data_IF_117573403320
#
_entry.id   IF_117573403320
#
_cell.length_a   1.000
_cell.length_b   1.000
_cell.length_c   1.000
_cell.angle_alpha   90.00
_cell.angle_beta   90.00
_cell.angle_gamma   90.00
#
_symmetry.space_group_name_H-M   'P 1'
#
loop_
_entity.id
_entity.type
_entity.pdbx_description
1 polymer ?
#
# COMPACT_ATOMS: atom_id res chain seq x y z
N UNK A 1 38.28 29.54 13.06
CA UNK A 1 38.40 28.25 12.41
C UNK A 1 36.84 28.88 11.31
N UNK A 2 37.17 29.05 10.16
CA UNK A 2 35.59 29.37 9.10
C UNK A 2 35.12 28.26 9.61
N UNK A 3 33.77 28.36 8.72
CA UNK A 3 32.58 27.44 8.59
C UNK A 3 32.72 26.81 7.27
N UNK A 4 32.16 25.29 7.27
CA UNK A 4 32.05 24.47 5.75
C UNK A 4 30.84 24.43 5.09
N UNK A 5 30.97 24.82 4.16
CA UNK A 5 29.26 25.04 3.18
C UNK A 5 29.72 24.56 1.83
N UNK A 6 28.65 22.81 2.05
CA UNK A 6 28.56 21.77 0.84
C UNK A 6 28.09 21.80 -0.15
N UNK A 7 27.71 23.33 -0.82
CA UNK A 7 26.87 23.51 -2.01
C UNK A 7 28.17 24.15 -2.88
N UNK A 8 29.06 23.72 -3.62
CA UNK A 8 29.50 23.95 -5.10
C UNK A 8 29.26 23.11 -5.74
N UNK A 9 28.47 22.87 -6.67
CA UNK A 9 28.08 22.36 -7.78
C UNK A 9 28.84 22.40 -8.70
N UNK A 10 29.19 21.35 -9.09
CA UNK A 10 30.58 20.87 -10.81
C UNK A 10 30.30 20.90 -11.98
N UNK A 11 30.03 22.05 -12.37
CA UNK A 11 29.59 21.92 -14.12
C UNK A 11 30.76 21.77 -14.51
N UNK A 12 30.60 20.45 -15.96
CA UNK A 12 31.63 20.28 -16.48
C UNK A 12 31.53 21.49 -17.82
N UNK A 13 32.08 21.90 -18.05
CA UNK A 13 32.45 22.58 -19.49
C UNK A 13 32.39 21.56 -20.89
N UNK A 14 31.70 21.96 -22.14
CA UNK A 14 31.80 21.22 -23.23
C UNK A 14 32.94 21.24 -23.79
N UNK A 15 33.61 20.23 -24.12
CA UNK A 15 35.04 20.13 -24.97
C UNK A 15 34.79 19.83 -26.12
N UNK A 16 35.16 20.99 -26.63
CA UNK A 16 34.85 21.17 -28.57
C UNK A 16 35.79 19.94 -28.80
N UNK A 17 35.08 19.20 -29.75
CA UNK A 17 35.52 18.00 -30.23
C UNK A 17 35.88 18.11 -32.03
N UNK A 18 36.34 18.55 -32.88
CA UNK A 18 36.27 19.32 -34.14
C UNK A 18 36.23 18.51 -35.13
N UNK A 19 35.07 18.19 -36.58
CA UNK A 19 34.57 17.46 -37.51
C UNK A 19 36.20 16.78 -38.33
N UNK A 20 36.04 15.91 -38.67
CA UNK A 20 36.36 14.95 -40.17
C UNK A 20 34.75 14.70 -40.99
N UNK A 21 34.88 15.29 -42.12
CA UNK A 21 33.67 14.63 -42.77
C UNK A 21 34.33 13.82 -44.17
N UNK A 22 33.80 12.67 -44.83
CA UNK A 22 33.57 12.12 -46.28
C UNK A 22 32.53 12.19 -46.68
N UNK A 23 32.53 12.78 -47.56
CA UNK A 23 31.12 12.86 -48.60
C UNK A 23 30.74 11.68 -49.38
N UNK A 24 30.33 11.89 -50.52
CA UNK A 24 29.01 11.31 -51.48
C UNK A 24 28.37 10.49 -50.75
N UNK A 25 27.09 10.21 -51.19
CA UNK A 25 26.27 10.81 -52.86
C UNK A 25 24.88 11.84 -52.95
N UNK A 26 24.46 12.18 -54.11
CA UNK A 26 23.62 12.59 -54.02
C UNK A 26 22.06 12.15 -53.93
N UNK A 27 21.40 12.76 -54.12
CA UNK A 27 19.52 12.36 -54.89
C UNK A 27 19.29 13.63 -54.39
N UNK A 28 18.75 13.63 -55.74
CA UNK A 28 17.62 14.84 -56.64
C UNK A 28 16.32 14.09 -56.80
N UNK A 29 15.14 14.64 -56.66
CA UNK A 29 14.41 15.74 -56.73
C UNK A 29 13.04 15.75 -55.83
N UNK A 30 12.29 16.66 -55.46
CA UNK A 30 11.61 17.87 -56.01
C UNK A 30 10.99 18.88 -54.58
N UNK A 31 10.38 20.15 -55.48
CA UNK A 31 9.42 20.76 -54.69
C UNK A 31 8.34 20.68 -55.06
N UNK A 32 6.95 20.76 -55.19
CA UNK A 32 5.68 21.33 -54.98
C UNK A 32 5.03 22.14 -53.68
N UNK A 33 4.73 23.12 -53.82
CA UNK A 33 3.90 24.24 -53.21
C UNK A 33 2.46 23.99 -53.82
N UNK A 34 1.37 25.23 -52.15
CA UNK A 34 0.68 25.29 -52.35
C UNK A 34 -0.77 24.76 -52.62
N UNK A 35 -1.55 25.40 -52.94
CA UNK A 35 -2.45 26.69 -51.48
C UNK A 35 -3.27 26.47 -50.39
N UNK A 36 -3.68 26.86 -49.77
CA UNK A 36 -4.52 28.08 -48.89
C UNK A 36 -6.17 27.86 -49.76
N UNK A 37 -7.10 27.82 -48.94
CA UNK A 37 -8.01 28.83 -49.15
C UNK A 37 -8.18 28.91 -47.76
N UNK A 38 -8.72 30.44 -47.56
CA UNK A 38 -9.72 31.33 -46.92
C UNK A 38 -11.28 31.00 -46.12
N UNK A 39 -11.38 31.49 -44.95
CA UNK A 39 -12.59 31.41 -44.06
C UNK A 39 -12.60 30.59 -43.10
N UNK A 40 -13.40 31.57 -41.98
CA UNK A 40 -14.13 33.03 -41.95
C UNK A 40 -14.36 33.14 -40.57
N UNK A 41 -14.01 34.64 -40.48
CA UNK A 41 -14.50 35.13 -38.95
C UNK A 41 -15.54 35.53 -39.06
N UNK A 42 -16.37 35.15 -37.51
CA UNK A 42 -18.05 35.31 -37.10
C UNK A 42 -17.23 37.03 -36.02
N UNK A 43 -17.27 37.71 -35.75
CA UNK A 43 -17.45 38.97 -34.82
C UNK A 43 -18.73 38.93 -34.49
N UNK A 44 -19.02 38.56 -33.22
CA UNK A 44 -20.40 39.05 -32.26
C UNK A 44 -19.82 39.48 -30.81
N UNK A 45 -19.48 40.98 -30.84
CA UNK A 45 -19.90 42.15 -29.62
C UNK A 45 -20.90 43.07 -29.78
N UNK A 46 -21.98 43.09 -29.60
CA UNK A 46 -22.75 44.24 -28.91
C UNK A 46 -23.95 43.47 -27.77
N UNK A 47 -24.42 44.13 -27.07
CA UNK A 47 -24.75 45.82 -26.16
C UNK A 47 -25.32 46.16 -24.94
N UNK A 48 -25.07 46.74 -24.40
CA UNK A 48 -26.48 47.62 -22.98
C UNK A 48 -27.37 47.19 -22.94
N UNK A 49 -28.47 47.06 -21.42
CA UNK A 49 -29.33 47.80 -21.17
C UNK A 49 -30.46 46.93 -20.52
N UNK A 50 -30.97 47.76 -18.97
CA UNK A 50 -32.18 47.31 -18.61
C UNK A 50 -31.63 46.28 -17.45
N UNK A 51 -31.90 46.96 -16.11
CA UNK A 51 -32.31 47.42 -15.28
C UNK A 51 -33.66 47.86 -15.09
N UNK A 52 -34.48 47.70 -13.75
CA UNK A 52 -35.61 48.10 -13.17
C UNK A 52 -36.89 46.52 -13.15
N UNK A 53 -37.13 45.46 -12.07
CA UNK A 53 -38.45 45.14 -11.95
C UNK A 53 -38.15 43.71 -11.10
N UNK A 54 -39.09 44.34 -9.78
CA UNK A 54 -38.96 43.58 -8.70
C UNK A 54 -40.69 43.32 -8.35
N UNK A 55 -40.74 42.00 -8.85
CA UNK A 55 -42.45 41.50 -8.37
C UNK A 55 -42.45 41.06 -6.79
N UNK A 56 -42.83 41.89 -5.76
CA UNK A 56 -43.94 41.37 -5.12
C UNK A 56 -44.60 40.55 -4.60
N UNK A 57 -44.24 39.25 -4.18
CA UNK A 57 -45.05 38.22 -4.44
C UNK A 57 -45.67 37.98 -2.64
N UNK A 58 -46.96 37.97 -2.17
CA UNK A 58 -47.29 38.20 -0.78
C UNK A 58 -47.59 36.53 -0.65
N UNK A 59 -46.88 36.65 0.88
CA UNK A 59 -47.02 35.62 1.99
C UNK A 59 -48.44 35.62 2.30
N UNK A 60 -48.98 34.13 1.67
CA UNK A 60 -50.12 33.06 2.29
C UNK A 60 -49.47 32.09 3.52
N UNK A 61 -49.88 32.50 4.95
CA UNK A 61 -49.36 31.62 6.27
C UNK A 61 -50.19 30.09 5.52
N UNK A 62 -49.32 29.67 5.63
CA UNK A 62 -50.06 27.57 5.12
C UNK A 62 -50.32 27.59 6.45
N UNK A 63 -51.39 27.24 6.71
CA UNK A 63 -51.99 26.65 7.85
C UNK A 63 -51.74 25.27 8.21
N UNK A 64 -50.73 24.31 8.94
CA UNK A 64 -50.16 23.60 9.03
C UNK A 64 -51.27 22.31 9.60
N UNK A 65 -51.93 21.59 8.55
CA UNK A 65 -52.36 20.91 9.37
C UNK A 65 -51.64 19.69 10.34
N UNK A 66 -52.70 19.52 11.80
CA UNK A 66 -52.22 19.44 13.08
C UNK A 66 -52.24 17.88 12.91
N UNK A 67 -51.51 17.09 12.36
CA UNK A 67 -51.15 15.66 11.89
C UNK A 67 -50.72 15.10 13.35
N UNK A 68 -52.04 14.24 13.89
CA UNK A 68 -52.40 13.01 15.18
C UNK A 68 -50.99 12.11 15.05
N UNK A 69 -49.83 11.95 15.91
CA UNK A 69 -48.70 11.04 15.42
C UNK A 69 -49.28 10.51 15.98
N UNK A 70 -50.22 9.66 15.42
CA UNK A 70 -50.49 7.80 16.35
C UNK A 70 -49.13 7.07 16.32
N UNK A 71 -48.54 7.18 17.59
CA UNK A 71 -47.25 6.59 17.90
C UNK A 71 -47.33 4.92 17.92
N UNK A 72 -46.42 4.48 16.24
CA UNK A 72 -46.55 2.99 16.48
C UNK A 72 -45.23 2.32 16.82
N UNK A 73 -46.18 1.64 18.16
CA UNK A 73 -45.01 0.82 19.62
C UNK A 73 -44.35 0.10 19.10
N UNK A 74 -43.58 0.00 17.86
CA UNK A 74 -42.82 -1.27 17.60
C UNK A 74 -41.88 -0.47 16.62
N UNK A 75 -40.34 0.24 17.46
CA UNK A 75 -39.27 0.35 17.47
C UNK A 75 -38.50 -0.76 17.79
N UNK A 76 -38.45 -2.22 16.76
CA UNK A 76 -37.38 -3.02 16.77
C UNK A 76 -36.09 -2.97 17.09
N UNK A 77 -35.04 -2.50 17.15
CA UNK A 77 -33.74 -2.26 17.38
C UNK A 77 -33.29 -2.79 16.10
N UNK A 78 -33.09 -2.09 15.46
CA UNK A 78 -31.90 -2.53 13.72
C UNK A 78 -31.45 -3.72 14.57
N UNK A 79 -30.98 -4.76 14.04
CA UNK A 79 -30.04 -5.81 14.28
C UNK A 79 -28.72 -5.39 13.91
N UNK A 80 -27.47 -5.60 15.13
CA UNK A 80 -26.34 -4.94 14.94
C UNK A 80 -26.37 -5.84 13.63
N UNK A 81 -25.67 -4.72 12.74
CA UNK A 81 -24.81 -4.88 11.23
C UNK A 81 -23.54 -5.81 11.81
N UNK A 82 -23.08 -6.68 11.61
CA UNK A 82 -21.78 -7.21 12.01
C UNK A 82 -20.79 -6.32 11.33
N UNK A 83 -20.07 -6.15 12.78
CA UNK A 83 -18.44 -4.77 12.16
C UNK A 83 -17.81 -5.73 10.80
N UNK A 84 -18.14 -6.44 10.74
CA UNK A 84 -17.62 -7.01 9.25
C UNK A 84 -18.06 -7.71 8.10
N UNK A 85 -19.21 -7.64 8.19
CA UNK A 85 -20.27 -7.57 6.95
C UNK A 85 -20.21 -6.84 5.75
N UNK A 86 -18.78 -6.81 5.22
CA UNK A 86 -18.64 -6.03 4.06
C UNK A 86 -19.95 -6.95 3.21
N UNK A 87 -20.74 -5.94 2.11
CA UNK A 87 -21.63 -6.14 1.64
C UNK A 87 -20.82 -6.64 0.05
N UNK A 88 -20.47 -7.34 -0.23
CA UNK A 88 -19.56 -7.81 -1.89
C UNK A 88 -20.12 -6.54 -3.19
N UNK A 89 -19.20 -5.61 -3.20
CA UNK A 89 -19.43 -4.55 -3.89
C UNK A 89 -19.63 -5.35 -5.94
N UNK A 90 -21.10 -4.96 -6.07
CA UNK A 90 -20.60 -5.51 -7.65
C UNK A 90 -20.36 -5.30 -8.43
N UNK A 91 -19.39 -6.48 -9.53
CA UNK A 91 -18.32 -6.65 -10.34
C UNK A 91 -18.63 -5.28 -11.25
N UNK A 92 -17.48 -4.70 -11.42
CA UNK A 92 -17.24 -3.53 -12.17
C UNK A 92 -17.35 -4.12 -13.97
N UNK A 93 -16.71 -4.78 -14.43
CA UNK A 93 -16.58 -6.09 -14.83
C UNK A 93 -17.18 -7.43 -15.21
N UNK A 94 -18.01 -7.44 -16.56
CA UNK A 94 -18.67 -8.55 -16.42
C UNK A 94 -17.82 -9.57 -17.19
N UNK A 95 -17.12 -9.20 -17.55
CA UNK A 95 -15.56 -10.17 -18.31
C UNK A 95 -14.24 -10.04 -17.74
N UNK A 96 -13.94 -10.98 -16.72
CA UNK A 96 -12.85 -11.25 -15.93
C UNK A 96 -11.82 -10.22 -15.99
N UNK A 97 -11.50 -9.64 -15.59
CA UNK A 97 -10.06 -8.69 -15.42
C UNK A 97 -9.11 -9.01 -15.04
N UNK A 98 -8.14 -9.08 -15.95
CA UNK A 98 -6.45 -9.58 -15.97
C UNK A 98 -5.82 -8.29 -15.92
N UNK A 99 -4.83 -8.00 -14.60
CA UNK A 99 -3.61 -7.30 -14.35
C UNK A 99 -2.42 -7.43 -15.34
N UNK A 100 -2.04 -6.47 -15.42
CA UNK A 100 -0.56 -6.25 -16.22
C UNK A 100 0.97 -6.97 -15.41
N UNK A 101 0.50 -7.61 -16.79
CA UNK A 101 2.25 -8.58 -15.74
C UNK A 101 3.26 -8.27 -15.35
N UNK A 102 3.16 -6.87 -15.28
CA UNK A 102 4.49 -6.16 -14.42
C UNK A 102 4.09 -6.08 -13.30
N UNK A 103 2.68 -5.74 -12.92
CA UNK A 103 1.93 -5.50 -11.67
C UNK A 103 1.75 -6.86 -10.62
N UNK A 104 1.49 -7.89 -11.66
CA UNK A 104 1.04 -9.33 -11.45
C UNK A 104 2.58 -10.07 -10.63
N UNK A 105 1.54 -10.26 -9.33
CA UNK A 105 2.83 -11.62 -8.48
C UNK A 105 3.12 -12.34 -8.87
N UNK A 106 4.94 -12.77 -9.02
CA UNK A 106 5.47 -13.84 -9.90
C UNK A 106 6.55 -14.51 -8.55
N UNK A 107 7.46 -15.44 -9.25
CA UNK A 107 8.46 -15.61 -8.08
C UNK A 107 9.43 -14.67 -8.06
N UNK A 108 9.05 -14.41 -9.10
CA UNK A 108 10.80 -12.65 -9.20
C UNK A 108 9.75 -12.04 -9.29
N UNK A 109 9.52 -10.64 -8.71
CA UNK A 109 8.25 -9.56 -8.83
C UNK A 109 9.14 -8.86 -10.48
N UNK A 110 8.37 -8.65 -11.34
CA UNK A 110 9.31 -7.97 -12.86
C UNK A 110 9.37 -6.43 -12.18
N UNK A 111 8.83 -5.67 -11.20
CA UNK A 111 9.55 -4.33 -11.16
C UNK A 111 10.28 -5.03 -9.67
N UNK A 112 11.65 -4.13 -9.56
CA UNK A 112 12.00 -4.41 -8.05
C UNK A 112 11.65 -2.55 -8.00
N UNK A 113 11.61 -2.45 -6.43
CA UNK A 113 10.92 -1.20 -5.89
C UNK A 113 10.59 -1.75 -4.39
N UNK A 114 11.04 -0.56 -4.03
CA UNK A 114 11.09 -0.72 -2.02
C UNK A 114 9.96 0.47 -1.80
N UNK A 115 8.44 -0.03 -1.48
CA UNK A 115 7.45 1.31 -1.36
C UNK A 115 7.53 2.39 -0.38
N UNK A 116 8.49 2.46 0.28
CA UNK A 116 8.79 3.22 1.08
C UNK A 116 9.47 4.91 0.25
N UNK A 117 10.39 4.01 -0.54
CA UNK A 117 10.99 4.81 -1.54
C UNK A 117 9.74 5.54 -2.65
N UNK A 118 9.94 7.11 -3.22
CA UNK A 118 9.28 7.68 -4.05
C UNK A 118 9.32 6.13 -5.31
N UNK A 119 8.35 6.07 -6.49
CA UNK A 119 8.12 5.64 -7.41
C UNK A 119 9.05 5.59 -8.61
N UNK A 120 9.67 6.75 -8.70
CA UNK A 120 10.85 7.22 -9.76
C UNK A 120 12.09 5.78 -9.30
N UNK A 121 12.30 5.57 -7.78
CA UNK A 121 13.06 4.52 -7.90
C UNK A 121 12.80 3.33 -8.29
N UNK A 122 11.41 2.66 -8.66
CA UNK A 122 10.73 1.65 -9.19
C UNK A 122 11.67 1.69 -10.26
N UNK A 123 12.27 -0.13 -10.98
CA UNK A 123 12.62 -0.10 -11.82
C UNK A 123 12.02 -1.83 -12.72
N UNK A 124 11.99 -1.66 -13.75
CA UNK A 124 11.54 -3.15 -14.27
C UNK A 124 13.00 -3.91 -14.89
N UNK A 125 13.13 -5.06 -14.17
CA UNK A 125 13.33 -6.18 -14.49
C UNK A 125 13.15 -6.63 -16.17
N UNK A 126 12.09 -6.22 -17.16
CA UNK A 126 11.99 -6.57 -18.55
C UNK A 126 12.56 -5.71 -19.32
N UNK A 127 12.90 -4.34 -18.91
CA UNK A 127 13.60 -3.36 -19.65
C UNK A 127 14.79 -3.03 -19.62
N UNK A 128 15.77 -3.70 -20.31
CA UNK A 128 17.00 -3.54 -19.87
C UNK A 128 17.88 -2.13 -20.49
N UNK A 129 16.68 -1.79 -20.92
CA UNK A 129 17.79 -0.03 -21.32
C UNK A 129 16.83 0.65 -20.18
N UNK A 130 17.02 2.35 -20.15
CA UNK A 130 16.48 3.23 -19.49
C UNK A 130 15.14 3.74 -20.25
N UNK A 131 14.29 3.02 -20.41
CA UNK A 131 13.21 3.01 -20.54
C UNK A 131 11.83 3.31 -19.69
N UNK A 132 11.78 4.58 -19.55
CA UNK A 132 10.31 4.47 -18.30
C UNK A 132 9.05 4.37 -19.19
N UNK A 133 9.00 3.53 -20.51
CA UNK A 133 7.53 3.73 -21.27
C UNK A 133 6.58 2.62 -20.26
N UNK A 134 7.98 1.35 -19.90
CA UNK A 134 7.14 0.51 -18.68
C UNK A 134 6.21 1.07 -17.78
N UNK A 135 6.02 2.36 -17.31
CA UNK A 135 5.43 2.57 -16.37
C UNK A 135 4.56 3.27 -16.88
N UNK A 136 4.46 3.68 -17.59
CA UNK A 136 3.43 4.22 -18.82
C UNK A 136 2.23 3.41 -19.08
N UNK A 137 2.49 1.78 -19.30
CA UNK A 137 1.75 0.73 -19.70
C UNK A 137 0.40 0.42 -18.70
N UNK A 138 -0.49 0.23 -19.54
CA UNK A 138 -2.01 0.09 -19.05
C UNK A 138 -2.21 -0.99 -17.55
N UNK A 139 -2.34 -0.27 -16.12
CA UNK A 139 -2.09 -1.11 -15.25
C UNK A 139 -3.13 -2.47 -15.47
N UNK A 140 -4.64 -2.50 -16.32
CA UNK A 140 -5.33 -3.78 -16.48
C UNK A 140 -5.95 -4.20 -18.03
N UNK A 141 -6.19 -5.50 -18.27
CA UNK A 141 -6.83 -5.56 -19.64
C UNK A 141 -8.08 -6.51 -19.10
N UNK A 142 -9.86 -5.94 -19.47
CA UNK A 142 -9.56 -4.33 -19.94
C UNK A 142 -9.22 -2.95 -19.22
N UNK A 143 -9.11 -1.81 -19.79
CA UNK A 143 -8.90 -0.62 -18.97
C UNK A 143 -10.25 -0.77 -18.25
N UNK A 144 -9.84 -0.23 -16.90
CA UNK A 144 -10.64 0.00 -15.94
C UNK A 144 -10.34 1.34 -15.75
N UNK A 145 -11.63 2.30 -15.18
CA UNK A 145 -11.44 3.85 -14.98
C UNK A 145 -10.55 4.22 -13.66
N UNK A 146 -11.13 2.74 -12.82
CA UNK A 146 -10.53 2.89 -11.39
C UNK A 146 -9.85 1.07 -11.21
N UNK A 147 -9.21 1.36 -9.78
CA UNK A 147 -8.25 -0.07 -9.31
C UNK A 147 -8.50 -0.07 -8.22
N UNK A 148 -8.73 -0.79 -7.39
CA UNK A 148 -9.01 -1.09 -5.66
C UNK A 148 -8.39 -2.14 -5.65
N UNK A 149 -7.18 -1.65 -4.63
CA UNK A 149 -6.17 -2.54 -3.99
C UNK A 149 -6.35 -2.40 -2.69
N UNK A 150 -6.22 -3.58 -1.94
CA UNK A 150 -6.52 -3.93 -0.57
C UNK A 150 -5.13 -4.70 -0.16
N UNK A 151 -4.12 -3.89 0.66
CA UNK A 151 -3.52 -4.34 1.52
C UNK A 151 -3.03 -4.84 3.24
N UNK A 152 -2.55 -5.29 3.54
CA UNK A 152 -2.04 -5.32 4.89
C UNK A 152 -1.45 -4.13 5.37
N UNK A 153 -0.97 -3.06 4.78
CA UNK A 153 -0.47 -2.29 5.65
C UNK A 153 -0.93 -1.13 5.53
N UNK A 154 -2.11 -1.00 5.45
CA UNK A 154 -3.46 0.00 5.15
C UNK A 154 -4.64 -0.05 5.43
N UNK A 155 -5.04 0.19 6.83
CA UNK A 155 -6.63 0.29 7.24
C UNK A 155 -7.58 0.32 6.25
N UNK A 156 -7.72 1.39 5.14
CA UNK A 156 -8.27 1.83 3.81
C UNK A 156 -8.37 0.87 2.71
N UNK A 157 -8.92 0.23 1.94
CA UNK A 157 -8.95 -0.01 0.29
C UNK A 157 -8.43 1.56 -0.29
N UNK A 158 -6.92 1.40 -1.09
CA UNK A 158 -6.19 2.12 -2.12
C UNK A 158 -7.61 1.98 -3.47
N UNK A 159 -7.94 3.27 -3.33
CA UNK A 159 -8.84 3.23 -4.85
C UNK A 159 -7.34 4.15 -5.50
N UNK A 160 -7.08 3.79 -7.11
CA UNK A 160 -6.20 4.15 -7.96
C UNK A 160 -7.59 4.83 -8.87
N UNK A 161 -7.06 6.18 -9.38
CA UNK A 161 -7.44 6.70 -10.30
C UNK A 161 -6.50 6.81 -11.34
N UNK A 162 -6.56 7.23 -13.06
CA UNK A 162 -6.05 7.70 -13.86
C UNK A 162 -5.46 8.89 -13.27
N UNK A 163 -3.81 9.12 -13.84
CA UNK A 163 -3.23 10.41 -13.57
C UNK A 163 -3.63 11.63 -14.61
N UNK A 164 -4.23 11.08 -15.61
CA UNK A 164 -4.33 11.72 -16.77
C UNK A 164 -5.68 11.47 -17.29
N UNK A 165 -6.94 12.87 -17.45
CA UNK A 165 -7.79 12.23 -17.86
C UNK A 165 -7.84 12.10 -19.19
N UNK A 166 -7.10 12.55 -20.26
CA UNK A 166 -7.14 12.12 -21.79
C UNK A 166 -7.28 10.98 -22.34
N UNK A 167 -6.91 9.98 -21.27
CA UNK A 167 -6.74 8.69 -21.92
C UNK A 167 -7.61 8.04 -20.95
N UNK A 168 -7.66 8.16 -19.79
CA UNK A 168 -8.94 7.33 -18.99
C UNK A 168 -8.39 6.17 -18.31
N UNK A 169 -7.49 5.97 -18.72
CA UNK A 169 -6.83 4.54 -18.74
C UNK A 169 -5.82 4.74 -16.81
N UNK A 170 -6.00 3.44 -15.95
CA UNK A 170 -5.02 3.59 -14.86
C UNK A 170 -4.08 3.10 -15.40
N UNK A 171 -2.60 3.49 -15.15
CA UNK A 171 -1.39 3.46 -15.48
C UNK A 171 -1.01 2.50 -14.48
N UNK A 172 0.77 2.10 -14.77
CA UNK A 172 1.85 1.18 -14.01
C UNK A 172 2.11 2.19 -13.14
N UNK A 173 2.14 3.40 -13.45
CA UNK A 173 2.93 4.07 -12.75
C UNK A 173 1.66 4.52 -11.65
N UNK A 174 0.30 5.05 -11.72
CA UNK A 174 -0.67 5.63 -11.19
C UNK A 174 -1.00 4.10 -10.01
N UNK A 175 -0.87 3.26 -10.45
CA UNK A 175 -0.50 1.94 -9.65
C UNK A 175 0.28 2.33 -8.05
N UNK A 176 1.12 2.34 -8.76
CA UNK A 176 3.04 2.71 -7.61
C UNK A 176 2.79 4.17 -6.86
N UNK A 177 2.19 4.74 -7.41
CA UNK A 177 1.51 6.37 -6.73
C UNK A 177 0.71 6.40 -5.47
N UNK A 178 -0.45 6.35 -6.31
CA UNK A 178 -1.29 5.17 -5.16
C UNK A 178 -1.02 4.70 -4.17
N UNK A 179 -0.50 3.69 -3.99
CA UNK A 179 0.17 2.74 -3.22
C UNK A 179 1.07 3.43 -1.72
N UNK A 180 1.84 4.28 -2.36
CA UNK A 180 2.99 4.73 -1.62
C UNK A 180 2.30 5.59 -1.23
N UNK A 181 1.66 7.09 -1.78
CA UNK A 181 0.65 7.84 -1.16
C UNK A 181 -0.03 7.13 0.00
N UNK A 182 -0.48 6.48 -0.16
CA UNK A 182 -1.96 5.25 0.28
C UNK A 182 -1.09 4.66 2.05
N UNK A 183 -0.12 4.36 1.33
CA UNK A 183 0.96 3.91 2.69
C UNK A 183 1.20 5.17 3.86
N UNK A 184 2.07 5.97 2.94
CA UNK A 184 2.27 7.34 3.83
C UNK A 184 1.46 7.44 4.61
N UNK A 185 0.01 7.98 4.17
CA UNK A 185 -0.91 8.18 4.85
C UNK A 185 -1.63 7.60 5.75
N UNK A 186 -1.50 6.35 5.71
CA UNK A 186 -1.94 5.11 6.89
C UNK A 186 -1.02 5.31 7.84
N UNK A 187 0.55 4.94 7.61
CA UNK A 187 1.42 5.65 8.83
C UNK A 187 1.23 6.67 9.59
N UNK A 188 0.95 7.60 8.79
CA UNK A 188 1.14 9.42 9.46
C UNK A 188 -0.56 8.94 10.50
N UNK A 189 -1.73 8.53 9.86
CA UNK A 189 -2.82 8.44 10.53
C UNK A 189 -2.23 7.45 11.69
N UNK A 190 -1.62 6.41 11.66
CA UNK A 190 -1.65 5.27 12.78
C UNK A 190 -0.68 5.90 14.00
N UNK A 191 0.56 7.11 13.62
CA UNK A 191 1.45 7.97 14.27
C UNK A 191 0.59 9.00 15.14
N UNK A 192 -0.33 9.50 14.27
CA UNK A 192 -1.05 10.37 14.60
C UNK A 192 -2.30 9.76 15.84
N UNK A 193 -2.96 8.67 15.78
CA UNK A 193 -3.53 7.71 16.76
C UNK A 193 -2.36 7.17 17.67
N UNK A 194 -1.54 6.82 17.57
CA UNK A 194 -0.40 6.50 18.66
C UNK A 194 -0.43 7.40 19.90
N UNK A 195 0.08 8.59 19.20
CA UNK A 195 -0.17 10.15 19.90
C UNK A 195 -0.92 10.41 20.48
N UNK A 196 -2.10 10.13 20.06
CA UNK A 196 -3.47 10.63 20.75
C UNK A 196 -4.07 9.73 22.04
N UNK A 197 -3.66 8.27 21.75
CA UNK A 197 -3.62 6.98 22.94
C UNK A 197 -3.01 7.53 23.83
N UNK A 198 -1.28 8.04 23.83
CA UNK A 198 -0.69 8.23 24.86
C UNK A 198 -1.27 9.09 25.54
N UNK A 199 -1.43 10.32 24.76
CA UNK A 199 -2.43 11.87 25.82
C UNK A 199 -2.98 11.44 26.69
N UNK A 200 -4.24 10.12 26.15
CA UNK A 200 -5.02 9.74 26.55
C UNK A 200 -4.54 8.75 27.59
N UNK A 201 -3.53 8.06 27.91
CA UNK A 201 -2.77 7.74 29.26
C UNK A 201 -1.78 8.81 30.03
N UNK A 202 -1.82 10.12 29.97
CA UNK A 202 -2.00 10.67 30.82
C UNK A 202 -0.01 10.99 31.01
N UNK A 203 0.40 10.38 29.84
CA UNK A 203 2.16 10.48 30.10
C UNK A 203 2.73 11.95 29.85
N UNK A 204 3.59 11.88 30.90
CA UNK A 204 4.47 13.30 31.13
C UNK A 204 4.77 14.30 29.95
N UNK A 205 4.42 15.43 29.85
CA UNK A 205 4.29 16.57 29.07
C UNK A 205 5.94 16.86 28.15
N UNK A 206 7.36 15.82 28.72
CA UNK A 206 8.33 16.88 28.27
C UNK A 206 9.05 15.95 27.22
N UNK A 207 8.70 14.96 26.66
CA UNK A 207 9.00 14.22 25.09
C UNK A 207 8.34 15.18 23.88
N UNK A 208 9.26 16.37 23.53
CA UNK A 208 9.36 16.69 22.61
C UNK A 208 10.54 15.71 21.46
N UNK A 209 9.35 15.44 20.38
CA UNK A 209 10.15 14.71 19.40
C UNK A 209 11.09 15.79 18.89
N UNK A 210 12.14 15.41 18.00
CA UNK A 210 13.18 15.92 17.43
C UNK A 210 12.53 16.31 16.11
N UNK A 211 11.94 17.49 15.64
CA UNK A 211 11.61 18.29 14.26
C UNK A 211 13.11 17.63 12.86
N UNK A 212 13.93 17.39 13.58
CA UNK A 212 14.95 17.20 12.67
C UNK A 212 14.80 15.59 11.77
N UNK A 213 14.11 15.94 10.15
CA UNK A 213 13.72 14.13 9.74
C UNK A 213 12.70 13.49 10.51
N UNK A 214 11.93 13.73 11.13
CA UNK A 214 10.70 12.81 10.38
C UNK A 214 11.14 11.57 9.32
N UNK A 215 12.02 10.98 9.48
CA UNK A 215 11.57 9.48 8.56
C UNK A 215 10.24 8.62 9.46
N UNK A 216 9.33 9.27 8.68
CA UNK A 216 8.07 8.11 8.97
C UNK A 216 8.73 6.57 9.59
N UNK A 217 8.55 6.08 10.60
CA UNK A 217 8.90 4.56 10.76
C UNK A 217 7.46 3.81 10.57
N UNK A 218 7.41 3.73 9.53
CA UNK A 218 6.71 2.64 8.63
C UNK A 218 7.44 1.44 8.79
N UNK A 219 6.83 0.61 10.15
CA UNK A 219 7.86 -0.43 10.99
C UNK A 219 8.04 -1.25 10.29
N UNK A 220 9.19 -1.46 10.44
CA UNK A 220 10.39 -3.11 10.41
C UNK A 220 9.67 -4.01 9.69
N UNK A 221 9.54 -4.42 8.24
CA UNK A 221 9.01 -5.14 7.78
C UNK A 221 9.01 -5.77 6.12
N UNK A 222 7.99 -5.96 5.24
CA UNK A 222 8.21 -5.72 4.17
C UNK A 222 7.55 -5.13 3.09
N UNK A 223 8.60 -4.24 2.98
CA UNK A 223 8.24 -3.20 2.07
C UNK A 223 8.89 -3.34 0.39
N UNK A 224 9.37 -4.51 -0.31
CA UNK A 224 9.92 -4.85 -1.57
C UNK A 224 8.38 -5.04 -2.00
N UNK A 225 8.11 -4.95 -3.02
CA UNK A 225 6.48 -5.12 -4.59
C UNK A 225 6.94 -6.34 -4.94
N UNK A 226 6.42 -7.35 -3.87
CA UNK A 226 6.32 -8.59 -5.00
C UNK A 226 5.20 -8.85 -5.46
N UNK A 227 4.31 -7.47 -5.92
CA UNK A 227 3.40 -7.45 -6.85
C UNK A 227 1.67 -8.07 -6.48
N UNK A 228 0.77 -7.89 -7.48
CA UNK A 228 -0.48 -7.91 -7.05
C UNK A 228 -1.13 -9.28 -7.56
N UNK A 229 -2.14 -9.68 -6.37
CA UNK A 229 -3.06 -11.00 -6.92
C UNK A 229 -4.15 -10.31 -6.45
N UNK A 230 -5.20 -11.25 -7.19
CA UNK A 230 -6.68 -10.91 -7.55
C UNK A 230 -7.49 -11.38 -6.41
N UNK A 231 -8.08 -11.04 -5.60
CA UNK A 231 -9.29 -10.83 -4.23
C UNK A 231 -9.92 -12.25 -4.52
N UNK A 232 -9.83 -13.28 -4.03
CA UNK A 232 -11.02 -14.50 -3.89
C UNK A 232 -12.22 -14.33 -3.71
N UNK A 233 -12.50 -12.71 -3.00
CA UNK A 233 -14.07 -12.99 -2.35
C UNK A 233 -14.37 -11.73 -3.73
N UNK A 234 -13.24 -11.27 -3.84
CA UNK A 234 -14.28 -9.38 -4.49
C UNK A 234 -13.91 -9.77 -5.73
N UNK A 235 -14.94 -9.42 -6.65
CA UNK A 235 -14.35 -8.91 -7.92
C UNK A 235 -13.91 -7.42 -8.57
N UNK A 236 -13.38 -7.55 -9.58
CA UNK A 236 -11.93 -6.27 -9.90
C UNK A 236 -10.89 -5.84 -8.81
N UNK A 237 -11.27 -6.56 -7.41
CA UNK A 237 -10.68 -6.11 -6.46
C UNK A 237 -8.90 -7.25 -6.44
N UNK A 238 -8.27 -6.66 -5.87
CA UNK A 238 -6.36 -6.75 -6.17
C UNK A 238 -5.52 -6.86 -4.66
N UNK A 239 -5.18 -7.38 -4.27
CA UNK A 239 -4.65 -7.92 -2.98
C UNK A 239 -2.58 -7.53 -3.42
N UNK A 240 -2.40 -6.09 -2.70
CA UNK A 240 -0.67 -6.67 -2.92
C UNK A 240 -0.14 -7.06 -1.93
N UNK A 241 0.60 -8.06 -2.06
CA UNK A 241 1.98 -8.67 -1.60
C UNK A 241 3.31 -8.13 -1.98
N UNK A 242 3.94 -8.22 -0.81
CA UNK A 242 5.30 -7.29 -0.48
C UNK A 242 6.44 -8.73 0.34
N UNK A 243 7.39 -8.72 -0.66
CA UNK A 243 8.64 -9.42 0.19
C UNK A 243 9.47 -8.41 1.22
N UNK A 244 10.08 -9.47 1.86
CA UNK A 244 11.23 -8.45 2.80
C UNK A 244 12.59 -8.91 1.28
N UNK A 245 12.94 -7.16 1.24
CA UNK A 245 13.79 -7.19 0.41
C UNK A 245 15.45 -7.16 1.32
N UNK A 246 15.80 -8.44 1.59
CA UNK A 246 16.76 -9.14 1.43
C UNK A 246 16.99 -10.21 2.26
N UNK A 247 16.96 -11.46 1.43
CA UNK A 247 16.44 -12.77 1.18
C UNK A 247 17.66 -13.37 2.15
N UNK A 248 18.53 -13.42 2.21
CA UNK A 248 20.13 -13.45 2.63
C UNK A 248 20.69 -13.00 4.17
N UNK A 249 20.29 -11.69 4.39
CA UNK A 249 21.50 -10.69 5.13
C UNK A 249 20.74 -10.34 6.52
N UNK A 250 19.23 -9.72 6.63
CA UNK A 250 18.48 -9.12 7.72
C UNK A 250 17.11 -10.37 7.63
N UNK A 251 17.48 -11.39 8.04
CA UNK A 251 16.31 -11.88 8.66
C UNK A 251 15.93 -11.08 9.69
N UNK A 252 14.41 -10.68 8.93
CA UNK A 252 13.68 -9.49 10.39
C UNK A 252 12.85 -9.40 9.78
N UNK A 253 11.64 -10.46 10.04
CA UNK A 253 10.34 -10.68 9.90
C UNK A 253 9.53 -9.36 10.25
N UNK A 254 8.62 -8.95 9.75
CA UNK A 254 7.75 -7.59 10.98
C UNK A 254 6.73 -8.73 11.83
N UNK A 255 6.82 -7.68 13.32
CA UNK A 255 5.89 -8.16 14.29
C UNK A 255 4.13 -8.50 13.59
N UNK A 256 4.17 -7.96 12.61
CA UNK A 256 3.06 -7.74 11.94
C UNK A 256 3.10 -9.11 11.10
N UNK A 257 4.35 -9.27 10.04
CA UNK A 257 4.37 -10.41 9.30
C UNK A 257 4.07 -11.54 10.22
N UNK A 258 5.08 -11.54 10.98
CA UNK A 258 5.12 -13.18 11.34
C UNK A 258 3.61 -13.17 12.32
N UNK A 259 3.23 -12.51 12.92
CA UNK A 259 1.90 -13.03 13.82
C UNK A 259 0.77 -13.00 13.02
N UNK A 260 0.73 -12.69 11.17
CA UNK A 260 0.01 -13.42 10.61
C UNK A 260 0.05 -14.15 9.84
N UNK A 261 1.56 -15.08 9.45
CA UNK A 261 1.70 -16.33 9.36
C UNK A 261 1.44 -17.13 10.17
N UNK A 262 1.88 -16.70 11.62
CA UNK A 262 1.57 -17.98 12.51
C UNK A 262 -0.06 -17.93 12.62
N UNK A 263 -0.94 -16.95 12.18
CA UNK A 263 -2.28 -17.28 12.37
C UNK A 263 -2.17 -17.46 11.27
N UNK A 264 -2.53 -17.45 10.11
CA UNK A 264 -2.64 -18.55 8.58
C UNK A 264 -2.41 -19.79 8.99
N UNK A 265 -1.01 -20.17 9.46
CA UNK A 265 -0.49 -21.65 10.05
C UNK A 265 -1.49 -22.51 10.94
N UNK A 266 -1.61 -21.91 12.12
CA UNK A 266 -2.44 -22.45 13.07
C UNK A 266 -4.24 -22.03 13.05
N UNK A 267 -4.83 -21.54 11.91
CA UNK A 267 -6.12 -21.51 11.92
C UNK A 267 -6.23 -20.30 13.23
N UNK A 268 -5.75 -19.30 13.55
CA UNK A 268 -6.23 -18.61 14.94
C UNK A 268 -6.61 -17.41 14.20
N UNK A 269 -7.58 -16.44 14.94
CA UNK A 269 -7.67 -15.62 14.30
C UNK A 269 -6.80 -14.28 14.62
N UNK A 270 -6.37 -14.06 15.60
CA UNK A 270 -5.07 -13.13 16.33
C UNK A 270 -4.31 -13.65 17.25
N UNK A 271 -3.74 -13.15 17.50
CA UNK A 271 -2.43 -13.57 18.61
C UNK A 271 -2.74 -12.73 19.66
N UNK A 272 -2.60 -12.93 21.01
CA UNK A 272 -2.44 -11.95 22.34
C UNK A 272 -1.50 -11.50 22.94
N UNK A 273 -1.86 -10.00 22.95
CA UNK A 273 -0.73 -9.39 23.66
C UNK A 273 0.78 -10.10 24.02
N UNK A 274 0.23 -10.64 25.00
CA UNK A 274 1.27 -11.65 25.72
C UNK A 274 1.97 -12.51 25.22
N UNK A 275 1.48 -13.16 23.91
CA UNK A 275 2.05 -13.87 22.80
C UNK A 275 3.54 -13.23 21.95
N UNK A 276 2.97 -11.93 21.56
CA UNK A 276 3.77 -11.17 20.56
C UNK A 276 4.99 -10.89 21.67
N UNK A 277 4.61 -10.23 22.73
CA UNK A 277 5.49 -9.17 23.87
C UNK A 277 6.59 -10.52 24.15
N UNK A 278 6.20 -11.67 24.71
CA UNK A 278 6.90 -12.64 25.16
C UNK A 278 7.83 -13.10 23.85
N UNK A 279 7.31 -13.33 22.69
CA UNK A 279 8.21 -13.84 21.77
C UNK A 279 9.17 -12.53 21.06
N UNK A 280 9.11 -11.34 20.59
CA UNK A 280 9.78 -10.31 21.14
C UNK A 280 10.52 -10.22 21.93
N UNK A 281 10.27 -10.69 23.41
CA UNK A 281 11.51 -10.59 24.23
C UNK A 281 12.61 -11.49 23.93
N UNK A 282 12.06 -12.83 23.54
CA UNK A 282 12.97 -14.30 23.22
C UNK A 282 13.95 -13.61 22.26
N UNK A 283 13.27 -13.24 20.97
CA UNK A 283 13.87 -12.47 19.72
C UNK A 283 14.79 -11.66 20.04
N UNK A 284 14.59 -11.07 21.03
CA UNK A 284 15.28 -9.72 21.57
C UNK A 284 16.48 -10.63 22.41
N UNK A 285 16.63 -11.82 22.78
CA UNK A 285 17.62 -12.76 23.67
C UNK A 285 17.41 -12.21 25.09
N UNK A 286 16.23 -11.43 25.12
CA UNK A 286 15.84 -11.36 26.50
C UNK A 286 14.98 -12.69 27.63
N UNK A 287 15.46 -12.93 28.92
CA UNK A 287 15.34 -14.00 29.57
C UNK A 287 13.79 -13.56 29.88
N UNK A 288 12.86 -14.34 29.66
CA UNK A 288 11.21 -13.65 30.27
C UNK A 288 10.69 -14.83 31.11
N UNK A 289 10.05 -14.37 31.90
CA UNK A 289 9.14 -15.43 32.74
C UNK A 289 8.02 -14.72 32.51
N UNK A 290 6.89 -15.87 31.84
CA UNK A 290 5.69 -15.43 31.91
C UNK A 290 4.92 -16.27 32.88
N UNK A 291 4.08 -15.90 34.18
CA UNK A 291 2.75 -16.41 34.71
C UNK A 291 1.31 -15.52 33.85
N UNK A 292 1.15 -16.84 33.57
CA UNK A 292 -0.61 -16.95 33.04
C UNK A 292 -0.94 -18.36 33.38
N UNK A 293 -2.32 -18.43 33.45
CA UNK A 293 -3.28 -20.09 33.74
C UNK A 293 -3.02 -21.05 32.42
N UNK A 294 -2.76 -22.22 32.55
CA UNK A 294 -3.03 -22.61 31.74
C UNK A 294 -4.27 -22.83 30.72
N UNK A 295 -4.38 -23.38 29.34
CA UNK A 295 -4.89 -23.35 28.58
C UNK A 295 -5.15 -21.89 27.94
N UNK A 296 -4.19 -20.75 28.46
CA UNK A 296 -3.91 -19.58 27.35
C UNK A 296 -3.23 -19.16 26.90
N UNK A 297 -2.84 -20.50 25.92
CA UNK A 297 -1.92 -20.36 24.44
C UNK A 297 -0.75 -20.36 24.28
N UNK A 298 -0.37 -19.72 25.53
CA UNK A 298 1.29 -20.01 26.10
C UNK A 298 2.04 -20.71 24.86
N UNK A 299 2.14 -21.89 24.28
CA UNK A 299 2.78 -22.19 23.52
C UNK A 299 2.67 -21.40 21.92
N UNK A 300 2.18 -20.68 21.78
CA UNK A 300 2.07 -19.72 20.61
C UNK A 300 3.10 -18.88 20.90
N UNK A 301 3.67 -18.28 22.09
CA UNK A 301 4.65 -17.39 22.05
C UNK A 301 6.07 -17.73 22.06
N UNK A 302 6.48 -19.22 21.89
CA UNK A 302 7.49 -20.01 21.72
C UNK A 302 7.24 -20.11 20.18
N UNK A 303 6.26 -20.40 19.46
CA UNK A 303 6.13 -20.88 18.26
C UNK A 303 6.50 -19.16 17.35
N UNK A 304 5.93 -18.11 17.93
CA UNK A 304 6.53 -16.81 17.46
C UNK A 304 8.13 -16.28 17.43
N UNK A 305 8.66 -17.00 17.96
CA UNK A 305 10.31 -17.21 18.04
C UNK A 305 10.72 -18.25 17.28
N UNK A 306 10.13 -18.98 17.36
CA UNK A 306 10.58 -20.25 16.68
C UNK A 306 10.32 -20.04 14.59
N UNK A 307 9.52 -19.20 14.76
CA UNK A 307 8.92 -18.93 13.02
C UNK A 307 9.62 -17.95 12.45
N UNK A 308 10.13 -17.03 13.49
CA UNK A 308 11.06 -16.05 12.98
C UNK A 308 12.48 -16.49 11.99
N UNK A 309 13.31 -17.75 12.69
CA UNK A 309 14.14 -18.73 12.35
C UNK A 309 13.69 -19.85 11.57
N UNK A 310 12.45 -20.79 11.38
CA UNK A 310 12.22 -21.87 10.82
C UNK A 310 11.26 -21.80 10.40
N UNK A 311 10.22 -22.22 9.19
CA UNK A 311 9.48 -21.93 8.28
C UNK A 311 9.05 -23.22 7.66
N UNK A 312 7.27 -24.07 7.97
CA UNK A 312 7.53 -25.20 7.64
C UNK A 312 8.00 -24.86 5.78
N UNK A 313 8.10 -26.21 5.25
CA UNK A 313 8.70 -26.60 4.21
C UNK A 313 10.10 -25.89 3.62
N UNK A 314 10.59 -25.27 4.90
CA UNK A 314 11.85 -24.62 4.38
C UNK A 314 13.17 -25.37 4.80
N UNK A 315 13.70 -26.52 3.06
CA UNK A 315 14.37 -27.35 3.46
C UNK A 315 16.09 -26.71 3.56
N UNK A 316 16.18 -25.64 2.95
CA UNK A 316 17.80 -25.15 2.67
C UNK A 316 18.57 -25.45 3.90
N UNK A 317 19.57 -26.07 3.44
CA UNK A 317 20.96 -26.76 4.43
C UNK A 317 22.14 -25.82 4.72
N UNK A 318 21.52 -24.75 4.23
CA UNK A 318 22.61 -23.39 4.05
C UNK A 318 22.94 -22.77 5.92
N UNK A 319 24.21 -23.55 6.20
CA UNK A 319 25.26 -23.30 6.90
C UNK A 319 25.37 -21.85 7.18
N UNK A 320 25.09 -20.93 8.36
CA UNK A 320 26.07 -21.36 9.01
C UNK A 320 25.13 -21.58 11.18
N UNK A 321 23.89 -20.98 11.13
CA UNK A 321 23.60 -20.66 12.58
C UNK A 321 22.75 -21.75 12.47
N UNK A 322 22.57 -23.17 13.35
CA UNK A 322 21.96 -24.24 13.51
C UNK A 322 21.00 -23.49 15.22
N UNK A 323 20.28 -23.19 14.73
CA UNK A 323 19.61 -22.21 16.04
C UNK A 323 18.47 -23.83 16.95
N UNK A 324 19.13 -24.06 17.72
CA UNK A 324 18.76 -25.48 18.93
C UNK A 324 17.90 -24.68 19.32
N UNK A 325 16.49 -25.08 19.69
CA UNK A 325 15.04 -24.90 20.08
C UNK A 325 14.63 -25.77 21.25
N UNK A 326 15.02 -25.72 22.63
CA UNK A 326 15.29 -26.77 23.77
C UNK A 326 14.04 -26.81 24.40
N UNK A 327 12.65 -27.16 24.33
CA UNK A 327 11.60 -27.16 25.16
C UNK A 327 11.44 -27.97 26.20
N UNK A 328 11.89 -27.52 27.81
CA UNK A 328 11.38 -28.66 28.57
C UNK A 328 10.24 -28.84 29.28
N UNK A 329 9.45 -30.04 29.29
CA UNK A 329 8.00 -30.18 29.91
C UNK A 329 8.26 -30.88 31.14
N UNK A 330 7.71 -30.47 32.50
CA UNK A 330 7.44 -31.98 33.34
C UNK A 330 6.57 -32.82 33.04
N UNK A 331 6.17 -32.84 31.88
CA UNK A 331 4.69 -33.93 31.33
C UNK A 331 5.43 -34.28 29.97
N UNK A 332 5.70 -35.52 29.72
CA UNK A 332 5.49 -36.11 28.34
C UNK A 332 4.83 -36.46 27.57
N UNK A 333 3.37 -36.23 28.01
CA UNK A 333 1.77 -36.48 27.52
C UNK A 333 1.98 -35.24 26.49
N UNK A 334 2.31 -34.05 27.43
CA UNK A 334 2.24 -32.24 27.24
C UNK A 334 3.31 -32.06 25.84
N UNK A 335 4.27 -32.60 26.19
CA UNK A 335 5.71 -32.63 25.18
C UNK A 335 4.81 -33.39 23.61
N UNK A 336 4.48 -34.64 24.12
CA UNK A 336 4.19 -35.19 22.71
C UNK A 336 2.98 -34.45 22.19
N UNK A 337 1.76 -33.21 22.59
CA UNK A 337 0.97 -32.60 22.46
C UNK A 337 1.58 -31.46 21.70
N UNK A 338 2.49 -30.92 22.51
CA UNK A 338 3.29 -30.27 21.64
C UNK A 338 3.61 -30.41 20.37
N UNK A 339 4.83 -31.31 20.32
CA UNK A 339 5.30 -32.03 19.36
C UNK A 339 4.49 -32.26 17.91
N UNK A 340 3.09 -32.77 18.24
CA UNK A 340 2.60 -33.03 17.31
C UNK A 340 1.95 -31.69 16.33
N UNK A 341 1.50 -30.70 17.32
CA UNK A 341 1.49 -29.45 16.97
C UNK A 341 2.35 -28.39 15.98
N UNK A 342 3.60 -29.07 16.69
CA UNK A 342 4.70 -28.07 15.24
C UNK A 342 4.85 -29.49 14.34
N UNK A 343 4.41 -30.07 13.83
CA UNK A 343 4.75 -31.11 12.44
C UNK A 343 3.43 -31.08 11.82
N UNK A 344 1.89 -30.55 12.32
CA UNK A 344 0.71 -29.59 11.22
C UNK A 344 0.83 -28.82 10.60
#
# INVERSE_FOLDING_TARGET
MPAYNPYTLYIPSPTMQQSQSTAVEDHKVVCVHAPEPYGSTINMNSIFGGSVGSPTNSHTPLVSPTYIASRPSSLGNPRPLHPHSCIPLPPLSLYGTSINPLLKRGTIPPIKYDIRSPPSFATSRRHLVDDDRWRHERASNPNLGSLTIRTALASKPVVVFPSRIVDGVVTVQDVLLAVHYALRASALDDQHRRRAELWRQGAPRSYHPSEDYEAIDVAFGCYGWAGLTQSPTEGDVWILKTTTENSHELRGLSQISLSFELCETFGIPFLHPFQIETGQNILQKRSTILDVPTRSGKTLAFFYALFYYWWPGNTERDSCQKKIIVIISPLVALMQAQAMKARS
#
